data_IF_350573078586
#
_entry.id   IF_350573078586
#
_cell.length_a   1.000
_cell.length_b   1.000
_cell.length_c   1.000
_cell.angle_alpha   90.00
_cell.angle_beta   90.00
_cell.angle_gamma   90.00
#
_symmetry.space_group_name_H-M   'P 1'
#
loop_
_entity.id
_entity.type
_entity.pdbx_description
1 polymer ?
#
# COMPACT_ATOMS: atom_id res chain seq x y z
N UNK A 1 -22.36 -2.03 21.60
CA UNK A 1 -21.84 -3.47 21.72
C UNK A 1 -21.38 -3.56 20.25
N UNK A 2 -19.88 -3.86 20.18
CA UNK A 2 -19.17 -4.09 19.25
C UNK A 2 -20.14 -4.84 17.75
N UNK A 3 -19.80 -3.84 16.29
CA UNK A 3 -19.83 -4.91 15.56
C UNK A 3 -19.14 -6.30 15.10
N UNK A 4 -19.96 -6.98 15.08
CA UNK A 4 -19.84 -8.28 14.94
C UNK A 4 -20.15 -8.93 13.26
N UNK A 5 -21.21 -8.01 12.80
CA UNK A 5 -21.39 -8.18 11.40
C UNK A 5 -21.58 -6.95 10.39
N UNK A 6 -21.05 -6.97 9.58
CA UNK A 6 -21.22 -5.76 8.84
C UNK A 6 -21.07 -6.03 7.19
N UNK A 7 -22.24 -5.25 6.73
CA UNK A 7 -22.49 -5.39 4.84
C UNK A 7 -21.01 -4.95 3.93
N UNK A 8 -20.58 -5.43 3.31
CA UNK A 8 -20.06 -5.42 2.05
C UNK A 8 -20.54 -4.67 0.86
N UNK A 9 -19.85 -3.58 0.48
CA UNK A 9 -20.06 -2.88 -0.99
C UNK A 9 -19.02 -3.06 -1.60
N UNK A 10 -19.64 -2.55 -2.88
CA UNK A 10 -18.66 -2.51 -3.98
C UNK A 10 -19.44 -1.52 -5.08
N UNK A 11 -19.39 -0.41 -5.08
CA UNK A 11 -19.75 1.03 -5.49
C UNK A 11 -21.06 1.00 -5.80
N UNK A 12 -21.54 1.48 -4.30
CA UNK A 12 -23.15 1.26 -4.00
C UNK A 12 -23.65 -0.08 -3.53
N UNK A 13 -23.08 -1.19 -4.43
CA UNK A 13 -23.84 -2.15 -4.68
C UNK A 13 -23.67 -3.36 -3.75
N UNK A 14 -24.88 -3.74 -2.85
CA UNK A 14 -24.04 -4.63 -1.76
C UNK A 14 -23.83 -5.91 -2.58
N UNK A 15 -22.44 -6.50 -2.11
CA UNK A 15 -21.67 -7.72 -2.64
C UNK A 15 -22.07 -8.80 -2.11
N UNK A 16 -21.90 -8.87 -0.27
CA UNK A 16 -22.30 -9.45 0.34
C UNK A 16 -22.28 -8.80 1.69
N UNK A 17 -22.25 -9.99 3.25
CA UNK A 17 -22.23 -9.83 4.27
C UNK A 17 -20.87 -10.79 5.15
N UNK A 18 -20.31 -9.75 6.23
CA UNK A 18 -19.10 -10.62 7.05
C UNK A 18 -19.82 -10.41 8.33
N UNK A 19 -19.75 -11.85 8.76
CA UNK A 19 -20.19 -11.87 10.45
C UNK A 19 -18.87 -12.69 11.04
N UNK A 20 -18.34 -11.60 12.16
CA UNK A 20 -17.27 -12.54 12.90
C UNK A 20 -17.94 -13.45 14.09
N UNK A 21 -17.15 -14.72 14.41
CA UNK A 21 -17.51 -15.59 15.44
C UNK A 21 -16.52 -15.33 16.38
N UNK A 22 -16.53 -15.12 17.50
CA UNK A 22 -16.16 -14.62 18.67
C UNK A 22 -14.93 -15.79 19.48
N UNK A 23 -16.07 -16.91 19.73
CA UNK A 23 -15.25 -17.84 20.10
C UNK A 23 -14.30 -18.43 19.21
N UNK A 24 -14.45 -18.50 17.89
CA UNK A 24 -13.82 -19.65 17.04
C UNK A 24 -12.40 -18.06 16.69
N UNK A 25 -12.37 -16.68 16.98
CA UNK A 25 -11.86 -15.87 16.33
C UNK A 25 -11.81 -15.95 14.48
N UNK A 26 -12.61 -16.43 13.86
CA UNK A 26 -12.86 -16.15 12.28
C UNK A 26 -14.16 -15.45 12.21
N UNK A 27 -14.05 -14.98 10.92
CA UNK A 27 -15.12 -14.21 9.81
C UNK A 27 -15.53 -15.62 8.98
N UNK A 28 -16.66 -14.96 8.66
CA UNK A 28 -17.42 -15.89 7.28
C UNK A 28 -17.90 -15.22 7.00
N UNK A 29 -17.35 -14.78 5.41
CA UNK A 29 -18.17 -14.11 4.27
C UNK A 29 -19.54 -14.64 3.39
N UNK A 30 -20.26 -14.05 3.10
CA UNK A 30 -21.58 -14.97 2.15
C UNK A 30 -21.85 -13.87 1.19
N UNK A 31 -21.69 -14.02 -0.37
CA UNK A 31 -22.25 -13.32 -1.38
C UNK A 31 -23.97 -13.24 -1.52
N UNK A 32 -23.84 -11.81 -1.50
CA UNK A 32 -25.51 -11.30 -1.97
C UNK A 32 -25.79 -12.18 -3.23
N UNK A 33 -27.20 -12.80 -3.10
CA UNK A 33 -27.81 -13.82 -3.82
C UNK A 33 -27.74 -12.30 -4.99
N UNK A 34 -28.45 -11.35 -5.11
CA UNK A 34 -28.49 -10.36 -6.07
C UNK A 34 -26.78 -10.00 -7.08
N UNK A 35 -26.02 -10.05 -6.31
CA UNK A 35 -24.37 -9.92 -6.50
C UNK A 35 -23.59 -10.71 -7.52
N UNK A 36 -24.13 -12.68 -7.23
CA UNK A 36 -23.86 -13.20 -8.04
C UNK A 36 -24.45 -13.28 -9.39
N UNK A 37 -25.65 -12.82 -9.85
CA UNK A 37 -26.28 -12.46 -11.18
C UNK A 37 -25.61 -11.43 -11.93
N UNK A 38 -24.44 -10.69 -11.33
CA UNK A 38 -23.99 -10.01 -12.03
C UNK A 38 -22.68 -10.62 -12.72
N UNK A 39 -22.09 -11.69 -12.54
CA UNK A 39 -21.09 -12.10 -12.57
C UNK A 39 -19.87 -11.76 -12.99
N UNK A 40 -19.72 -10.52 -11.85
CA UNK A 40 -18.46 -9.69 -11.46
C UNK A 40 -17.38 -10.68 -10.27
N UNK A 41 -16.23 -11.22 -10.75
CA UNK A 41 -15.20 -11.68 -10.21
C UNK A 41 -14.57 -11.09 -9.18
N UNK A 42 -14.74 -10.26 -8.03
CA UNK A 42 -14.07 -9.69 -7.54
C UNK A 42 -12.81 -10.01 -6.96
N UNK A 43 -12.58 -11.39 -6.63
CA UNK A 43 -11.64 -12.01 -6.04
C UNK A 43 -11.46 -13.52 -6.56
N UNK A 44 -11.42 -13.47 -7.73
CA UNK A 44 -11.31 -14.82 -8.43
C UNK A 44 -10.79 -16.20 -8.16
N UNK A 45 -9.59 -15.63 -7.57
CA UNK A 45 -8.57 -17.09 -7.41
C UNK A 45 -8.75 -17.73 -5.68
N UNK A 46 -9.78 -16.92 -4.76
CA UNK A 46 -9.55 -17.77 -3.49
C UNK A 46 -10.65 -17.20 -2.80
N UNK A 47 -11.80 -16.79 -3.70
CA UNK A 47 -13.65 -16.66 -3.17
C UNK A 47 -14.13 -16.20 -4.59
N UNK A 48 -14.22 -17.00 -5.65
CA UNK A 48 -15.07 -17.04 -7.01
C UNK A 48 -16.21 -16.74 -6.74
N UNK A 49 -17.64 -16.30 -7.15
CA UNK A 49 -18.97 -16.07 -7.15
C UNK A 49 -19.76 -17.84 -7.07
N UNK A 50 -20.17 -17.28 -5.87
CA UNK A 50 -20.73 -19.04 -5.57
C UNK A 50 -21.72 -18.79 -4.31
N UNK A 51 -22.68 -19.20 -3.83
CA UNK A 51 -23.60 -19.21 -2.97
C UNK A 51 -23.09 -19.78 -1.68
N UNK A 52 -21.84 -20.06 -1.80
CA UNK A 52 -21.25 -20.65 -0.43
C UNK A 52 -20.60 -19.74 0.24
N UNK A 53 -20.49 -20.67 1.95
CA UNK A 53 -19.80 -19.19 2.61
C UNK A 53 -18.67 -19.72 2.70
N UNK A 54 -17.84 -18.47 2.77
CA UNK A 54 -16.57 -18.51 2.71
C UNK A 54 -15.89 -18.02 4.38
N UNK A 55 -14.87 -19.54 4.68
CA UNK A 55 -14.12 -19.30 5.39
C UNK A 55 -12.66 -19.82 5.44
N UNK A 56 -11.88 -19.07 5.96
CA UNK A 56 -10.45 -19.86 5.62
C UNK A 56 -9.55 -19.82 7.16
N UNK A 57 -9.97 -21.18 8.01
CA UNK A 57 -9.63 -20.84 9.70
C UNK A 57 -7.76 -20.93 9.41
N UNK A 58 -7.33 -21.68 8.16
CA UNK A 58 -5.79 -22.00 7.89
C UNK A 58 -5.19 -20.69 7.67
N UNK A 59 -5.55 -19.46 7.47
CA UNK A 59 -5.01 -18.51 6.82
C UNK A 59 -4.03 -18.07 8.56
N UNK A 60 -3.07 -17.27 8.31
CA UNK A 60 -2.02 -16.65 9.25
C UNK A 60 -3.30 -15.56 9.94
N UNK A 61 -3.39 -15.83 11.18
CA UNK A 61 -4.15 -15.10 12.22
C UNK A 61 -3.34 -13.10 12.24
N UNK A 62 -1.94 -13.42 12.55
CA UNK A 62 -1.62 -12.08 12.02
C UNK A 62 -1.17 -11.26 11.08
N UNK A 63 -1.63 -11.79 9.58
CA UNK A 63 -1.90 -10.76 8.51
C UNK A 63 -2.83 -10.84 8.05
N UNK A 64 -4.22 -11.71 7.85
CA UNK A 64 -5.44 -11.69 7.58
C UNK A 64 -6.39 -11.64 8.57
N UNK A 65 -6.05 -11.39 9.87
CA UNK A 65 -7.03 -11.16 11.10
C UNK A 65 -8.10 -11.88 11.12
N UNK A 66 -8.23 -13.10 10.83
CA UNK A 66 -9.69 -14.18 10.68
C UNK A 66 -10.34 -13.94 9.51
N UNK A 67 -10.03 -12.60 8.61
CA UNK A 67 -11.14 -12.12 7.85
C UNK A 67 -10.49 -13.27 6.57
N UNK A 68 -11.33 -12.89 5.54
CA UNK A 68 -10.55 -13.48 3.87
C UNK A 68 -9.99 -12.76 3.51
N UNK A 69 -9.09 -12.92 2.66
CA UNK A 69 -7.97 -12.22 2.23
C UNK A 69 -8.71 -10.86 1.56
N UNK A 70 -10.24 -10.78 0.55
CA UNK A 70 -10.52 -9.84 -0.04
C UNK A 70 -10.71 -8.37 1.17
N UNK A 71 -10.92 -8.75 2.05
CA UNK A 71 -11.58 -8.17 3.18
C UNK A 71 -10.10 -7.63 3.85
N UNK A 72 -9.61 -8.23 4.55
CA UNK A 72 -8.20 -8.22 5.29
C UNK A 72 -7.51 -7.23 4.68
N UNK A 73 -7.47 -7.38 3.03
CA UNK A 73 -6.70 -5.91 2.11
C UNK A 73 -7.22 -4.33 2.98
N UNK A 74 -8.51 -4.33 3.03
CA UNK A 74 -8.88 -2.96 3.29
C UNK A 74 -8.39 -3.00 4.72
N UNK A 75 -7.54 -3.48 5.87
CA UNK A 75 -7.11 -3.02 6.96
C UNK A 75 -6.26 -2.27 6.73
N UNK A 76 -5.87 -1.05 8.08
CA UNK A 76 -4.73 -0.14 8.12
C UNK A 76 -3.30 -0.90 8.53
N UNK A 77 -2.69 -0.37 8.00
CA UNK A 77 -1.57 -0.70 8.58
C UNK A 77 -0.95 -0.20 10.33
N UNK A 78 0.20 -0.37 10.46
CA UNK A 78 0.58 0.21 11.87
C UNK A 78 0.55 0.95 11.95
N UNK A 79 0.82 2.09 10.98
CA UNK A 79 0.28 3.54 11.37
C UNK A 79 -0.84 3.90 11.27
N UNK A 80 -1.63 2.98 11.08
CA UNK A 80 -3.46 3.13 10.47
C UNK A 80 -3.85 2.73 11.96
N UNK A 81 -2.68 1.24 12.29
CA UNK A 81 -3.54 0.59 13.68
C UNK A 81 -3.33 1.54 14.87
N UNK A 82 -2.18 1.94 15.04
CA UNK A 82 -1.98 3.37 16.10
C UNK A 82 -2.93 4.64 16.14
N UNK A 83 -3.39 5.16 15.16
CA UNK A 83 -4.77 6.04 15.13
C UNK A 83 -6.06 5.39 15.57
N UNK A 84 -6.25 4.06 15.23
CA UNK A 84 -7.38 3.43 15.42
C UNK A 84 -7.05 3.33 17.19
N UNK A 85 -6.11 2.86 17.83
CA UNK A 85 -5.90 2.67 19.10
C UNK A 85 -6.20 4.18 19.54
N UNK A 86 -5.91 5.14 19.31
CA UNK A 86 -5.65 6.67 19.87
C UNK A 86 -7.65 6.75 19.67
N UNK A 87 -7.96 6.20 18.63
CA UNK A 87 -10.00 6.66 18.62
C UNK A 87 -10.29 5.93 19.95
N UNK A 88 -9.83 4.95 19.79
CA UNK A 88 -10.65 3.56 20.88
C UNK A 88 -10.80 4.50 22.08
N UNK A 89 -9.07 4.64 22.23
CA UNK A 89 -9.14 5.27 24.01
C UNK A 89 -9.65 6.39 23.98
N UNK A 90 -10.00 7.44 23.24
CA UNK A 90 -10.43 8.34 23.43
C UNK A 90 -12.22 8.31 23.44
N UNK A 91 -13.18 6.61 23.87
CA UNK A 91 -13.73 6.23 24.02
C UNK A 91 -14.00 5.43 24.83
N UNK A 92 -12.97 5.44 25.80
CA UNK A 92 -12.55 4.49 26.90
C UNK A 92 -12.71 3.11 26.57
N UNK A 93 -12.16 2.79 25.39
CA UNK A 93 -12.46 1.08 24.80
C UNK A 93 -10.55 0.99 24.27
N UNK A 94 -10.36 -0.48 24.19
CA UNK A 94 -9.27 -1.11 23.62
C UNK A 94 -8.86 -1.62 22.53
N UNK A 95 -8.10 -1.88 22.30
CA UNK A 95 -7.93 -2.66 20.59
C UNK A 95 -8.36 -4.30 20.95
N UNK A 96 -8.52 -4.91 22.34
CA UNK A 96 -9.14 -6.21 22.57
C UNK A 96 -10.39 -6.11 22.10
N UNK A 97 -11.30 -5.20 22.59
CA UNK A 97 -12.56 -5.21 22.34
C UNK A 97 -12.76 -4.78 20.69
N UNK A 98 -11.79 -5.02 19.90
CA UNK A 98 -11.96 -4.19 19.09
C UNK A 98 -11.78 -5.31 17.31
N UNK A 99 -12.63 -5.84 17.37
CA UNK A 99 -12.94 -7.27 16.34
C UNK A 99 -12.57 -6.99 14.67
N UNK A 100 -12.14 -7.56 13.98
CA UNK A 100 -11.61 -7.45 12.70
C UNK A 100 -12.88 -6.90 11.90
N UNK A 101 -14.12 -7.04 11.77
CA UNK A 101 -15.11 -6.72 11.19
C UNK A 101 -15.63 -5.17 11.76
N UNK A 102 -15.78 -5.38 13.04
CA UNK A 102 -15.48 -4.09 13.64
C UNK A 102 -14.50 -2.66 13.12
N UNK A 103 -13.35 -3.32 13.05
CA UNK A 103 -12.43 -2.70 12.29
C UNK A 103 -12.73 -2.23 10.68
N UNK A 104 -13.19 -3.12 10.17
CA UNK A 104 -13.53 -2.65 8.80
C UNK A 104 -14.86 -1.84 8.51
N UNK A 105 -15.48 -1.69 9.55
CA UNK A 105 -16.79 -0.74 10.24
C UNK A 105 -16.18 0.59 10.04
N UNK A 106 -14.64 0.75 10.97
CA UNK A 106 -14.22 2.20 11.32
C UNK A 106 -13.75 2.44 10.10
N UNK A 107 -13.03 1.24 9.01
CA UNK A 107 -12.77 2.07 7.61
C UNK A 107 -13.31 2.25 6.58
N UNK A 108 -15.02 1.54 6.89
CA UNK A 108 -16.09 2.20 6.20
C UNK A 108 -16.24 2.48 4.66
N UNK A 109 -16.15 3.74 4.69
CA UNK A 109 -16.02 4.08 3.13
C UNK A 109 -14.23 5.15 2.73
N UNK A 110 -13.21 4.93 3.98
CA UNK A 110 -11.91 5.31 3.44
C UNK A 110 -10.82 4.47 3.21
N UNK A 111 -11.36 2.90 2.80
CA UNK A 111 -10.69 2.29 2.25
C UNK A 111 -10.01 2.09 0.93
N UNK A 112 -8.49 1.90 1.34
CA UNK A 112 -7.70 1.63 -0.26
C UNK A 112 -8.71 1.14 -1.27
N UNK A 113 -8.74 1.11 -2.69
CA UNK A 113 -9.70 0.62 -3.67
C UNK A 113 -10.67 1.09 -3.57
N UNK A 114 -12.11 -0.02 -3.75
CA UNK A 114 -13.33 0.68 -3.70
C UNK A 114 -14.66 -0.16 -2.71
N UNK A 115 -13.62 -1.17 -2.16
CA UNK A 115 -14.83 -1.52 -0.95
C UNK A 115 -15.31 -0.63 0.03
N UNK A 116 -16.69 -1.05 0.62
CA UNK A 116 -16.84 0.07 1.64
C UNK A 116 -17.90 -1.26 2.50
N UNK A 117 -17.51 -0.69 3.95
CA UNK A 117 -18.28 -1.29 5.26
C UNK A 117 -19.52 -0.96 5.37
N UNK A 118 -20.55 -1.06 5.84
CA UNK A 118 -21.50 -0.70 6.89
C UNK A 118 -21.78 -1.52 7.84
N UNK A 119 -22.07 -1.18 9.19
CA UNK A 119 -22.57 0.47 9.37
C UNK A 119 -20.79 1.08 9.66
N UNK A 120 -20.93 2.43 8.85
CA UNK A 120 -19.40 3.02 8.94
C UNK A 120 -19.47 4.06 10.01
N UNK A 121 -18.45 3.43 11.68
CA UNK A 121 -18.27 4.07 12.27
C UNK A 121 -18.00 5.55 12.49
N UNK A 122 -17.42 6.04 11.54
CA UNK A 122 -16.63 7.29 11.52
C UNK A 122 -18.03 8.01 10.42
N UNK A 123 -18.22 9.10 10.84
CA UNK A 123 -18.92 9.36 10.21
C UNK A 123 -18.42 10.79 8.43
N UNK A 124 -19.49 10.71 7.81
CA UNK A 124 -18.96 11.35 6.50
C UNK A 124 -18.61 12.91 6.73
N UNK A 125 -17.70 13.30 7.35
CA UNK A 125 -17.51 14.76 7.57
C UNK A 125 -17.62 15.49 6.63
N UNK A 126 -18.23 17.03 6.33
CA UNK A 126 -17.36 18.01 5.60
C UNK A 126 -16.00 17.87 5.28
N UNK A 127 -15.46 18.44 4.05
CA UNK A 127 -14.34 18.41 3.56
C UNK A 127 -13.78 19.39 4.61
N UNK A 128 -12.34 19.16 5.37
CA UNK A 128 -11.80 20.07 6.24
C UNK A 128 -10.52 20.48 5.41
N UNK A 129 -9.91 21.63 5.17
CA UNK A 129 -8.72 22.22 5.08
C UNK A 129 -7.71 21.69 6.00
N UNK A 130 -6.51 21.35 5.73
CA UNK A 130 -5.45 20.54 6.42
C UNK A 130 -4.46 21.12 5.88
N UNK A 131 -3.43 21.95 7.06
CA UNK A 131 -2.24 22.49 7.25
C UNK A 131 -1.29 21.07 7.78
N UNK A 132 -0.59 20.75 6.70
CA UNK A 132 0.49 20.04 6.42
C UNK A 132 1.57 20.26 7.65
N UNK A 133 2.28 20.81 8.38
CA UNK A 133 2.97 21.41 9.14
C UNK A 133 1.82 20.62 10.43
N UNK A 134 0.82 20.83 10.42
CA UNK A 134 0.43 20.08 11.88
C UNK A 134 -0.30 18.56 11.84
N UNK A 135 -0.09 18.01 10.98
CA UNK A 135 -0.34 16.70 10.82
C UNK A 135 1.18 16.21 10.54
N UNK A 136 2.54 16.64 10.47
CA UNK A 136 3.57 16.02 10.33
C UNK A 136 3.91 16.05 12.25
N UNK A 137 3.96 17.54 12.82
CA UNK A 137 3.69 17.75 14.59
C UNK A 137 3.57 16.07 15.12
N UNK A 138 1.87 16.20 14.56
CA UNK A 138 0.75 15.18 15.02
C UNK A 138 1.66 13.82 14.64
N UNK A 139 2.20 13.48 13.89
CA UNK A 139 2.05 12.68 13.45
C UNK A 139 4.24 11.76 14.30
N UNK A 140 4.64 12.81 14.37
CA UNK A 140 6.04 12.78 14.89
C UNK A 140 5.33 12.26 16.75
N UNK A 141 4.43 13.24 17.33
CA UNK A 141 3.65 12.76 18.50
C UNK A 141 3.38 11.53 18.53
N UNK A 142 2.55 10.89 18.04
CA UNK A 142 1.84 9.75 17.63
C UNK A 142 3.03 8.47 17.79
N UNK A 143 4.21 8.48 16.86
CA UNK A 143 5.13 7.61 16.54
C UNK A 143 6.04 7.53 18.11
N UNK A 144 6.36 8.71 18.68
CA UNK A 144 7.34 8.75 19.50
C UNK A 144 6.73 8.76 21.17
N UNK A 145 5.61 8.47 21.13
CA UNK A 145 4.60 8.58 23.03
C UNK A 145 4.23 7.24 22.71
N UNK A 146 4.27 6.21 23.69
CA UNK A 146 3.67 4.78 23.80
C UNK A 146 2.64 4.79 25.16
N UNK A 147 2.37 5.66 25.68
CA UNK A 147 1.29 5.52 27.06
C UNK A 147 0.10 6.89 26.84
N UNK A 148 1.07 7.69 26.65
CA UNK A 148 0.58 8.95 27.42
C UNK A 148 0.02 10.37 26.58
N UNK A 149 -0.31 10.21 25.55
CA UNK A 149 -0.84 11.02 24.16
C UNK A 149 -2.00 11.36 24.37
N UNK A 150 -2.81 11.15 25.14
CA UNK A 150 -4.43 11.76 25.44
C UNK A 150 -4.24 12.60 26.50
N UNK A 151 -3.61 12.28 27.78
CA UNK A 151 -3.32 12.98 28.64
C UNK A 151 -3.13 14.58 28.71
N UNK A 152 -2.27 14.57 27.85
CA UNK A 152 -1.08 15.96 27.87
C UNK A 152 -1.59 16.91 26.40
N UNK A 153 -3.05 16.46 26.29
CA UNK A 153 -3.41 17.70 25.01
C UNK A 153 -3.90 18.81 25.50
N UNK A 154 -3.67 20.03 24.94
CA UNK A 154 -4.52 20.99 24.55
C UNK A 154 -5.70 21.04 23.95
N UNK A 155 -6.50 21.38 24.21
CA UNK A 155 -7.99 21.39 23.76
C UNK A 155 -7.27 21.34 22.09
N UNK A 156 -6.54 22.33 21.75
CA UNK A 156 -5.79 23.03 20.20
C UNK A 156 -5.56 21.37 19.32
N UNK A 157 -5.20 20.85 20.19
CA UNK A 157 -4.35 19.53 20.09
C UNK A 157 -5.47 18.12 19.98
N UNK A 158 -6.07 18.48 20.56
CA UNK A 158 -7.43 17.36 20.65
C UNK A 158 -8.07 17.89 19.25
N UNK A 159 -8.98 18.85 18.75
CA UNK A 159 -8.54 19.21 17.47
C UNK A 159 -8.62 18.69 16.23
N UNK A 160 -7.16 19.45 16.63
CA UNK A 160 -5.83 18.52 15.07
C UNK A 160 -5.61 16.83 15.57
N UNK A 161 -5.79 16.72 16.11
CA UNK A 161 -6.35 15.55 15.99
C UNK A 161 -7.19 14.69 16.03
N UNK A 162 -8.32 14.93 15.99
CA UNK A 162 -9.65 14.52 15.09
C UNK A 162 -8.93 14.72 13.51
N UNK A 163 -8.46 15.51 12.86
CA UNK A 163 -8.39 16.15 11.86
C UNK A 163 -7.07 15.00 11.30
N UNK A 164 -6.42 14.82 12.49
CA UNK A 164 -5.53 13.70 11.97
C UNK A 164 -6.03 12.16 11.59
N UNK A 165 -6.68 11.96 12.61
CA UNK A 165 -7.72 10.63 12.75
C UNK A 165 -8.66 10.80 11.37
N UNK A 166 -9.15 11.78 10.97
CA UNK A 166 -9.66 11.90 9.35
C UNK A 166 -9.08 11.65 8.70
N UNK A 167 -7.69 12.32 8.24
CA UNK A 167 -7.06 11.72 7.29
C UNK A 167 -5.45 10.92 6.96
N UNK A 168 -5.54 10.30 8.43
CA UNK A 168 -4.77 9.28 8.90
C UNK A 168 -5.06 7.90 8.08
N UNK A 169 -4.18 7.44 7.23
CA UNK A 169 -4.77 6.28 6.17
C UNK A 169 -5.39 4.78 6.73
N UNK A 170 -6.06 4.25 5.55
CA UNK A 170 -6.00 2.61 5.58
C UNK A 170 -4.99 2.38 4.12
N UNK A 171 -4.23 3.46 4.26
CA UNK A 171 -3.70 2.93 2.83
C UNK A 171 -1.56 1.91 3.49
N UNK A 172 -1.35 0.58 3.33
CA UNK A 172 -0.53 0.18 3.80
C UNK A 172 0.65 0.59 3.63
N UNK A 173 1.81 0.53 5.03
CA UNK A 173 3.50 0.34 4.73
C UNK A 173 3.61 1.22 6.31
N UNK A 174 4.76 1.65 6.69
CA UNK A 174 5.72 1.59 7.85
C UNK A 174 5.77 2.99 8.53
N UNK A 175 5.68 4.01 7.29
CA UNK A 175 5.96 5.19 7.08
C UNK A 175 4.72 6.24 7.86
N UNK A 176 4.64 7.13 8.56
CA UNK A 176 3.67 8.17 8.85
C UNK A 176 3.01 8.70 7.31
N UNK A 177 2.11 8.71 7.08
CA UNK A 177 1.47 8.90 5.94
C UNK A 177 -0.18 9.39 6.10
N UNK A 178 -0.85 10.16 5.11
CA UNK A 178 -1.76 10.57 4.93
C UNK A 178 -2.68 10.63 3.75
N UNK A 179 -3.61 10.27 3.32
CA UNK A 179 -4.64 10.84 2.27
C UNK A 179 -5.21 11.88 1.94
N UNK A 180 -4.80 13.04 0.94
CA UNK A 180 -5.06 14.43 1.33
C UNK A 180 -5.64 14.47 -0.15
N UNK A 181 -6.82 15.54 -0.30
CA UNK A 181 -7.30 15.89 -1.78
C UNK A 181 -6.29 16.98 -1.91
N UNK A 182 -5.51 17.41 -2.74
CA UNK A 182 -4.73 18.47 -3.40
C UNK A 182 -5.06 19.20 -4.52
N UNK A 183 -5.14 20.43 -4.57
CA UNK A 183 -5.78 21.25 -5.73
C UNK A 183 -4.31 21.91 -6.56
N UNK A 184 -3.97 21.61 -7.17
CA UNK A 184 -2.65 22.22 -8.29
C UNK A 184 -2.87 23.37 -8.37
N UNK A 185 -3.80 24.46 -8.32
CA UNK A 185 -3.85 25.74 -8.93
C UNK A 185 -4.09 26.59 -8.06
N UNK A 186 -4.03 26.42 -6.47
CA UNK A 186 -4.23 27.23 -5.51
C UNK A 186 -3.36 26.39 -4.15
N UNK A 187 -2.87 25.37 -4.35
CA UNK A 187 -2.18 24.59 -3.50
C UNK A 187 -3.05 24.65 -1.93
N UNK A 188 -4.71 24.23 -2.14
CA UNK A 188 -5.46 23.38 -1.05
C UNK A 188 -5.33 22.08 -0.43
N UNK A 189 -5.22 21.99 0.67
CA UNK A 189 -5.01 20.66 1.10
C UNK A 189 -6.02 20.45 1.84
N UNK A 190 -6.86 19.12 1.68
CA UNK A 190 -7.92 18.59 2.50
C UNK A 190 -8.35 17.26 2.72
N UNK A 191 -8.94 16.97 3.17
CA UNK A 191 -9.05 15.09 3.72
C UNK A 191 -9.11 14.68 2.48
N UNK A 192 -8.29 13.65 1.63
CA UNK A 192 -8.56 13.11 1.09
C UNK A 192 -9.54 11.72 1.16
N UNK A 193 -10.37 11.37 2.39
CA UNK A 193 -11.03 10.43 2.55
C UNK A 193 -13.04 10.89 1.93
N UNK A 194 -12.82 12.15 1.72
CA UNK A 194 -14.20 12.44 1.56
C UNK A 194 -14.30 13.20 0.14
N UNK A 195 -15.41 13.50 -0.91
CA UNK A 195 -15.11 13.77 -1.93
C UNK A 195 -14.91 15.32 -1.86
N UNK A 196 -13.84 15.52 -2.17
CA UNK A 196 -13.42 17.02 -2.70
C UNK A 196 -14.24 17.71 -3.83
N UNK A 197 -13.92 18.59 -3.74
CA UNK A 197 -14.59 19.98 -4.94
C UNK A 197 -13.67 19.63 -6.08
N UNK A 198 -14.68 20.06 -7.51
CA UNK A 198 -13.94 19.95 -8.83
C UNK A 198 -12.46 20.77 -8.62
N UNK A 199 -11.29 19.93 -9.62
CA UNK A 199 -10.30 20.43 -9.59
C UNK A 199 -9.52 20.17 -8.54
N UNK A 200 -9.45 19.02 -7.49
CA UNK A 200 -8.77 18.54 -6.09
C UNK A 200 -8.14 17.24 -6.82
N UNK A 201 -7.34 16.73 -6.69
CA UNK A 201 -6.34 15.24 -7.06
C UNK A 201 -6.52 14.86 -5.37
N UNK A 202 -6.62 13.27 -5.91
CA UNK A 202 -6.55 12.52 -5.13
C UNK A 202 -5.29 11.97 -4.39
N UNK A 203 -4.34 12.01 -3.47
CA UNK A 203 -2.99 11.91 -3.55
C UNK A 203 -2.90 10.97 -2.11
N UNK A 204 -1.44 10.43 -2.03
CA UNK A 204 -0.80 9.96 -0.64
C UNK A 204 0.16 10.70 -0.48
N UNK A 205 0.20 11.67 0.59
CA UNK A 205 1.39 12.17 1.33
C UNK A 205 1.97 10.82 2.36
N UNK A 206 3.31 10.87 2.47
CA UNK A 206 4.28 10.21 2.88
C UNK A 206 5.20 11.51 3.75
N UNK A 207 5.09 11.46 4.72
CA UNK A 207 5.86 12.40 5.65
C UNK A 207 7.54 12.48 5.78
N UNK A 208 8.08 13.59 5.87
CA UNK A 208 9.25 13.32 5.61
C UNK A 208 9.64 14.13 7.25
N UNK A 209 11.11 13.78 7.75
CA UNK A 209 11.09 14.10 9.54
C UNK A 209 10.68 13.97 10.38
N UNK A 210 9.57 12.63 10.22
CA UNK A 210 8.66 11.93 11.30
C UNK A 210 9.82 10.66 11.81
N UNK A 211 10.28 10.74 13.27
CA UNK A 211 10.89 10.10 13.44
C UNK A 211 10.10 8.56 13.92
N UNK A 212 10.30 7.80 13.69
CA UNK A 212 10.17 6.70 14.33
C UNK A 212 11.73 5.76 14.81
N UNK A 213 11.78 5.85 16.05
CA UNK A 213 12.97 4.94 16.86
C UNK A 213 13.47 3.79 16.37
N UNK A 214 11.86 3.07 15.52
CA UNK A 214 12.60 1.74 14.34
C UNK A 214 13.12 2.25 13.42
N UNK A 215 13.10 3.14 12.40
CA UNK A 215 13.08 3.34 10.92
C UNK A 215 14.53 4.08 10.63
N UNK A 216 15.02 4.61 11.80
CA UNK A 216 16.25 5.47 11.65
C UNK A 216 15.98 6.69 11.28
N UNK A 217 16.94 8.09 11.05
CA UNK A 217 16.08 9.15 10.41
C UNK A 217 15.89 9.11 9.22
N UNK A 218 14.42 9.38 9.45
CA UNK A 218 13.87 9.73 8.39
C UNK A 218 13.96 10.74 7.29
N UNK A 219 14.95 11.99 7.55
CA UNK A 219 14.99 13.08 7.00
C UNK A 219 15.49 12.58 5.70
N UNK A 220 15.02 13.01 4.90
CA UNK A 220 15.62 13.30 3.20
C UNK A 220 15.12 11.25 2.26
N UNK A 221 14.29 10.91 3.42
CA UNK A 221 13.20 9.54 2.39
C UNK A 221 12.81 9.81 1.34
N UNK A 222 11.80 11.43 1.59
CA UNK A 222 11.19 11.57 0.45
C UNK A 222 11.83 11.66 -0.59
N UNK A 223 12.74 12.51 -0.72
CA UNK A 223 13.73 13.02 -2.11
C UNK A 223 14.20 11.52 -2.30
N UNK A 224 14.54 10.40 -1.54
CA UNK A 224 14.99 9.16 -2.39
C UNK A 224 13.88 8.56 -3.29
N UNK A 225 13.11 8.82 -2.27
CA UNK A 225 11.56 8.04 -3.00
C UNK A 225 11.18 8.64 -4.10
N UNK A 226 11.43 9.63 -3.93
CA UNK A 226 11.04 10.30 -5.80
C UNK A 226 12.42 9.94 -6.58
N UNK A 227 12.93 9.88 -6.09
CA UNK A 227 14.44 9.91 -7.20
C UNK A 227 14.40 8.36 -7.73
N UNK A 228 14.11 7.18 -6.97
CA UNK A 228 13.82 6.20 -7.13
C UNK A 228 12.34 6.30 -8.06
N UNK A 229 11.40 6.43 -7.87
CA UNK A 229 10.18 7.38 -8.66
C UNK A 229 11.07 7.40 -10.32
N UNK A 230 12.06 8.45 -10.67
CA UNK A 230 12.21 9.29 -11.46
C UNK A 230 13.18 7.90 -12.07
N UNK A 231 13.88 7.49 -11.92
CA UNK A 231 14.89 6.00 -12.02
C UNK A 231 13.89 4.93 -12.34
N UNK A 232 12.70 4.49 -11.48
CA UNK A 232 12.02 3.60 -12.57
C UNK A 232 11.42 3.81 -13.61
N UNK A 233 10.57 5.47 -13.58
CA UNK A 233 10.41 5.45 -15.04
C UNK A 233 11.43 5.90 -16.14
N UNK A 234 12.74 6.06 -15.83
CA UNK A 234 13.80 5.78 -16.68
C UNK A 234 13.83 4.80 -17.45
N UNK A 235 13.96 3.84 -15.97
CA UNK A 235 13.50 2.15 -16.90
C UNK A 235 12.63 1.25 -17.40
N UNK A 236 11.36 2.29 -17.50
CA UNK A 236 10.47 2.43 -18.51
C UNK A 236 8.89 1.61 -17.70
N UNK A 237 8.96 1.34 -16.14
CA UNK A 237 7.86 1.14 -15.14
C UNK A 237 7.27 1.78 -15.01
N UNK A 238 6.08 1.81 -15.16
CA UNK A 238 4.31 2.35 -15.04
C UNK A 238 4.47 2.38 -13.58
N UNK A 239 4.59 3.61 -13.25
CA UNK A 239 4.16 4.17 -11.67
C UNK A 239 3.14 5.45 -12.05
N UNK A 240 1.95 5.55 -11.07
CA UNK A 240 1.16 7.15 -11.04
C UNK A 240 2.49 7.80 -10.84
N UNK A 241 1.76 9.45 -11.13
CA UNK A 241 2.43 10.86 -10.81
C UNK A 241 2.73 10.54 -9.31
N UNK A 242 4.41 10.94 -9.57
CA UNK A 242 4.68 11.78 -8.18
C UNK A 242 5.28 13.29 -8.29
N UNK A 243 5.43 13.63 -6.98
CA UNK A 243 6.01 15.02 -6.40
C UNK A 243 6.54 14.84 -5.15
N UNK A 244 7.30 16.04 -5.16
CA UNK A 244 7.88 16.70 -3.79
C UNK A 244 6.95 17.93 -3.48
N UNK A 245 6.41 17.96 -1.88
CA UNK A 245 5.81 18.89 -1.86
C UNK A 245 6.86 19.35 -0.53
N UNK A 246 7.27 20.81 -0.83
CA UNK A 246 8.27 21.43 0.20
C UNK A 246 7.63 22.20 1.78
N UNK A 247 7.85 21.98 3.02
CA UNK A 247 7.28 22.84 3.73
C UNK A 247 8.50 22.50 5.11
N UNK A 248 8.34 23.59 5.37
CA UNK A 248 9.52 24.69 6.35
C UNK A 248 11.05 23.72 6.12
N UNK A 249 11.32 22.95 5.13
CA UNK A 249 13.08 22.88 5.02
C UNK A 249 12.76 21.24 4.74
N UNK A 250 11.47 20.58 5.15
CA UNK A 250 11.03 18.89 4.37
C UNK A 250 11.12 19.08 3.28
N UNK A 251 11.35 17.75 2.93
CA UNK A 251 10.76 17.24 1.61
C UNK A 251 9.76 15.97 1.67
N UNK A 252 8.27 16.43 1.61
CA UNK A 252 7.02 15.15 1.61
C UNK A 252 6.99 14.64 0.41
N UNK A 253 7.30 13.10 0.29
CA UNK A 253 7.11 12.10 -1.25
C UNK A 253 4.96 12.10 -1.19
N UNK A 254 4.62 12.47 -2.18
CA UNK A 254 3.37 12.40 -2.51
C UNK A 254 3.23 11.15 -3.63
N UNK A 255 2.26 10.74 -3.71
CA UNK A 255 2.05 9.72 -5.35
C UNK A 255 0.64 10.35 -5.50
N UNK A 256 0.17 9.99 -6.70
CA UNK A 256 -0.91 10.10 -6.66
C UNK A 256 -1.55 8.49 -6.96
N UNK A 257 -2.78 8.96 -6.25
CA UNK A 257 -3.85 7.41 -6.04
C UNK A 257 -4.23 7.11 -7.68
N UNK A 258 -3.62 6.07 -8.04
CA UNK A 258 -4.59 5.07 -8.76
C UNK A 258 -5.29 3.86 -8.78
N UNK A 259 -6.07 4.38 -7.31
CA UNK A 259 -7.41 3.66 -7.53
C UNK A 259 -8.37 4.78 -7.43
N UNK A 260 -8.14 5.67 -7.63
CA UNK A 260 -9.10 7.03 -7.60
C UNK A 260 -9.29 7.83 -9.06
N UNK A 261 -10.30 8.18 -9.92
CA UNK A 261 -10.37 8.68 -11.19
C UNK A 261 -10.67 10.06 -10.51
N UNK A 262 -10.62 11.00 -11.67
CA UNK A 262 -11.09 12.33 -11.55
C UNK A 262 -11.80 12.91 -10.74
N UNK A 263 -13.18 12.35 -10.39
CA UNK A 263 -14.39 12.35 -9.55
C UNK A 263 -14.11 12.06 -8.36
N UNK A 264 -13.68 11.47 -7.89
CA UNK A 264 -13.13 10.53 -6.85
C UNK A 264 -13.67 8.73 -6.73
N UNK A 265 -14.19 8.51 -8.67
CA UNK A 265 -14.70 7.41 -8.74
C UNK A 265 -13.51 6.09 -8.31
N UNK A 266 -14.00 5.04 -7.48
CA UNK A 266 -13.35 4.12 -6.49
C UNK A 266 -12.95 3.20 -8.05
N UNK A 267 -11.90 2.64 -7.93
CA UNK A 267 -11.29 1.66 -8.55
C UNK A 267 -11.45 0.19 -7.64
N UNK A 268 -11.94 -0.96 -8.17
CA UNK A 268 -11.55 -1.89 -7.26
C UNK A 268 -10.14 -2.35 -7.28
N UNK A 269 -9.55 -2.70 -5.79
CA UNK A 269 -8.48 -3.11 -6.12
C UNK A 269 -7.98 -4.44 -4.91
N UNK A 270 -6.94 -5.31 -5.30
CA UNK A 270 -6.49 -5.88 -4.56
C UNK A 270 -4.93 -6.50 -4.41
N UNK A 271 -4.72 -6.44 -3.65
CA UNK A 271 -2.93 -6.78 -3.32
C UNK A 271 -2.82 -8.10 -3.72
N UNK A 272 -1.17 -8.84 -4.09
CA UNK A 272 -0.88 -9.88 -4.66
C UNK A 272 -1.50 -10.96 -3.38
N UNK A 273 -1.09 -10.29 -1.85
CA UNK A 273 -1.43 -10.95 -0.49
C UNK A 273 -2.94 -11.07 -0.48
N UNK A 274 -3.69 -10.44 -0.76
CA UNK A 274 -5.29 -10.39 -0.68
C UNK A 274 -5.84 -11.57 -1.48
N UNK A 275 -5.48 -11.31 -3.48
CA UNK A 275 -6.00 -12.09 -3.99
C UNK A 275 -5.38 -13.56 -4.01
N UNK A 276 -4.50 -14.15 -3.56
CA UNK A 276 -4.25 -15.39 -3.34
C UNK A 276 -3.40 -15.38 -2.05
N UNK A 277 -4.10 -15.07 -1.13
CA UNK A 277 -3.84 -15.14 0.51
C UNK A 277 -2.44 -15.82 0.94
N UNK A 278 -1.74 -14.72 0.05
CA UNK A 278 -0.07 -14.86 0.02
C UNK A 278 0.62 -14.07 1.39
N UNK A 279 0.65 -14.65 2.36
CA UNK A 279 1.53 -14.35 3.73
C UNK A 279 2.33 -13.46 3.73
N UNK A 280 2.36 -11.82 3.21
CA UNK A 280 3.76 -11.09 3.50
C UNK A 280 4.75 -11.18 4.91
N UNK A 281 3.81 -11.88 5.66
CA UNK A 281 4.71 -11.39 7.15
C UNK A 281 5.76 -13.16 7.11
N UNK A 282 5.72 -13.95 5.91
CA UNK A 282 6.47 -15.30 5.69
C UNK A 282 7.84 -14.72 4.70
N UNK A 283 8.64 -13.84 4.66
CA UNK A 283 9.69 -13.78 3.60
C UNK A 283 9.88 -15.02 2.92
N UNK A 284 10.47 -14.72 1.93
CA UNK A 284 10.73 -16.22 0.95
C UNK A 284 9.87 -17.18 0.85
N UNK A 285 8.53 -17.34 1.26
CA UNK A 285 7.66 -18.34 0.95
C UNK A 285 7.14 -18.15 -0.57
N UNK A 286 7.02 -16.94 -0.72
CA UNK A 286 6.13 -16.50 -2.18
C UNK A 286 7.24 -15.77 -2.90
N UNK A 287 7.15 -16.44 -4.25
CA UNK A 287 8.37 -16.04 -5.47
C UNK A 287 7.58 -14.93 -6.50
N UNK A 288 8.90 -14.02 -6.72
CA UNK A 288 7.59 -13.21 -8.05
C UNK A 288 7.10 -14.37 -9.34
N UNK A 289 7.73 -15.75 -9.73
CA UNK A 289 6.66 -16.38 -10.32
C UNK A 289 5.43 -16.71 -9.90
N UNK A 290 5.03 -16.37 -8.75
CA UNK A 290 3.53 -16.31 -8.12
C UNK A 290 2.82 -15.54 -8.63
N UNK A 291 3.80 -14.52 -8.74
CA UNK A 291 3.14 -13.03 -8.91
C UNK A 291 2.72 -12.90 -10.50
N UNK A 292 3.66 -12.88 -11.28
CA UNK A 292 3.73 -13.22 -12.85
C UNK A 292 2.44 -14.40 -13.40
N UNK A 293 2.63 -16.12 -12.74
CA UNK A 293 1.53 -16.90 -13.09
C UNK A 293 -0.03 -15.85 -12.33
N UNK A 294 -0.40 -14.76 -11.71
CA UNK A 294 -1.33 -14.50 -11.12
C UNK A 294 -1.88 -13.61 -12.11
N UNK A 295 -0.59 -12.92 -12.54
CA UNK A 295 -1.13 -12.05 -14.19
C UNK A 295 -2.28 -12.55 -15.20
N UNK A 296 -1.34 -14.03 -15.28
CA UNK A 296 -2.01 -15.30 -16.50
C UNK A 296 -3.03 -15.51 -16.16
N UNK A 297 -3.14 -15.99 -14.45
CA UNK A 297 -4.74 -16.35 -14.31
C UNK A 297 -5.88 -15.69 -14.35
N UNK A 298 -5.52 -14.27 -13.78
CA UNK A 298 -6.28 -13.09 -14.47
C UNK A 298 -6.38 -12.38 -15.71
N UNK A 299 -5.77 -12.90 -16.75
CA UNK A 299 -5.66 -12.61 -18.29
C UNK A 299 -5.44 -11.60 -18.28
N UNK A 300 -4.50 -10.86 -17.79
CA UNK A 300 -3.98 -9.27 -18.01
C UNK A 300 -2.93 -9.29 -19.27
N UNK A 301 -2.76 -10.28 -20.24
CA UNK A 301 -2.08 -10.46 -21.24
C UNK A 301 -0.36 -10.19 -20.95
N UNK A 302 0.27 -10.63 -22.25
CA UNK A 302 1.94 -10.11 -22.07
C UNK A 302 2.44 -8.87 -21.36
N UNK A 303 1.47 -8.08 -21.38
CA UNK A 303 2.36 -6.55 -21.35
C UNK A 303 2.08 -6.59 -20.04
N UNK A 304 1.42 -6.49 -19.33
CA UNK A 304 1.23 -6.41 -18.12
C UNK A 304 2.70 -7.61 -17.72
N UNK A 305 2.24 -8.95 -18.04
CA UNK A 305 3.70 -9.98 -16.91
C UNK A 305 4.84 -9.13 -17.49
N UNK A 306 5.39 -8.30 -18.30
CA UNK A 306 6.52 -7.79 -18.79
C UNK A 306 6.75 -6.83 -18.01
N UNK A 307 5.41 -5.73 -17.61
CA UNK A 307 6.04 -5.18 -16.66
C UNK A 307 6.37 -5.30 -15.36
N UNK A 308 5.31 -6.62 -14.85
CA UNK A 308 6.14 -7.58 -13.05
C UNK A 308 7.47 -7.56 -13.27
N UNK A 309 7.48 -8.38 -14.80
CA UNK A 309 8.97 -8.52 -14.92
C UNK A 309 10.23 -7.74 -14.72
N UNK A 310 9.84 -6.33 -14.96
CA UNK A 310 10.63 -5.35 -15.41
C UNK A 310 10.89 -4.83 -13.28
N UNK A 311 9.80 -4.73 -12.94
CA UNK A 311 9.41 -4.07 -11.49
C UNK A 311 10.30 -5.62 -10.54
N UNK A 312 10.34 -6.83 -10.87
CA UNK A 312 11.36 -7.52 -10.26
C UNK A 312 12.39 -7.17 -10.55
N UNK A 313 13.14 -7.55 -11.52
CA UNK A 313 14.45 -6.79 -12.29
C UNK A 313 14.98 -5.58 -11.40
N UNK A 314 14.03 -4.74 -11.44
CA UNK A 314 14.36 -3.31 -11.07
C UNK A 314 14.16 -3.55 -9.69
N UNK A 315 13.46 -4.16 -8.73
CA UNK A 315 13.69 -4.52 -7.31
C UNK A 315 14.74 -4.93 -6.61
N UNK A 316 15.21 -6.13 -7.17
CA UNK A 316 16.77 -6.42 -7.31
C UNK A 316 17.88 -6.10 -7.48
N UNK A 317 17.47 -5.65 -8.57
CA UNK A 317 19.44 -4.50 -8.92
C UNK A 317 19.21 -2.82 -7.79
N UNK A 318 17.96 -2.45 -8.47
CA UNK A 318 18.37 -1.37 -6.94
C UNK A 318 18.39 -1.60 -5.87
N UNK A 319 17.95 -2.35 -5.04
CA UNK A 319 17.91 -2.62 -3.74
C UNK A 319 16.37 -2.10 -2.93
N UNK A 320 15.50 -2.34 -3.50
CA UNK A 320 14.55 -2.45 -3.07
C UNK A 320 13.92 -3.61 -2.15
N UNK A 321 14.37 -3.76 -1.10
CA UNK A 321 13.90 -5.68 -0.43
C UNK A 321 12.68 -5.75 0.37
N UNK A 322 12.35 -4.07 0.05
CA UNK A 322 11.13 -4.56 0.88
C UNK A 322 9.83 -4.94 -0.25
N UNK A 323 9.72 -5.80 -1.08
CA UNK A 323 9.23 -5.73 -2.29
C UNK A 323 8.07 -7.66 -2.19
N UNK A 324 7.56 -7.33 -0.61
CA UNK A 324 6.72 -8.21 -0.23
C UNK A 324 5.29 -8.59 -1.17
N UNK A 325 4.47 -9.30 -0.95
CA UNK A 325 2.91 -9.62 -1.45
C UNK A 325 2.08 -8.15 -1.63
N UNK A 326 2.45 -7.67 -0.14
CA UNK A 326 1.28 -6.24 -0.44
C UNK A 326 1.93 -5.10 -1.16
N UNK A 327 3.00 -4.96 -1.98
CA UNK A 327 3.76 -4.01 -2.89
C UNK A 327 3.57 -4.29 -4.32
N UNK A 328 2.71 -5.42 -4.79
CA UNK A 328 2.17 -6.05 -5.97
C UNK A 328 -0.01 -5.90 -5.89
N UNK A 329 -0.12 -5.08 -6.84
CA UNK A 329 -1.62 -4.90 -6.59
C UNK A 329 -2.51 -5.13 -8.07
N UNK A 330 -3.85 -5.73 -8.03
CA UNK A 330 -4.73 -5.42 -9.55
C UNK A 330 -5.63 -4.80 -9.13
N UNK A 331 -6.06 -4.65 -10.32
CA UNK A 331 -7.33 -3.18 -10.41
C UNK A 331 -8.44 -3.77 -11.30
N UNK A 332 -9.58 -3.58 -10.81
CA UNK A 332 -10.87 -4.32 -11.50
C UNK A 332 -11.95 -3.00 -11.84
N UNK A 333 -11.52 -2.75 -13.02
CA UNK A 333 -12.86 -1.47 -13.51
C UNK A 333 -14.41 -2.40 -13.00
N UNK A 334 -15.65 -1.21 -13.44
CA UNK A 334 -16.74 -1.48 -13.28
C UNK A 334 -17.33 -2.67 -14.15
N UNK A 335 -16.62 -2.64 -15.68
CA UNK A 335 -16.94 -4.11 -16.54
C UNK A 335 -16.52 -5.34 -16.18
N UNK A 336 -15.56 -5.54 -14.68
CA UNK A 336 -15.20 -6.60 -14.58
C UNK A 336 -13.91 -6.74 -14.84
N UNK A 337 -12.85 -5.60 -16.05
CA UNK A 337 -11.90 -6.14 -16.27
C UNK A 337 -10.33 -5.76 -15.52
N UNK A 338 -9.58 -6.98 -15.41
CA UNK A 338 -8.76 -6.47 -13.90
C UNK A 338 -7.20 -6.38 -15.60
N UNK A 339 -6.37 -4.99 -14.77
CA UNK A 339 -5.12 -5.03 -15.04
C UNK A 339 -4.00 -4.87 -13.53
N UNK A 340 -3.12 -5.28 -14.24
CA UNK A 340 -2.13 -4.48 -12.81
C UNK A 340 -1.88 -3.10 -12.83
N UNK A 341 -1.77 -2.92 -11.19
CA UNK A 341 -1.89 -1.50 -11.05
C UNK A 341 -0.56 -1.02 -11.43
N UNK A 342 -0.03 0.25 -11.59
CA UNK A 342 1.22 0.84 -11.39
C UNK A 342 2.07 0.76 -10.40
N UNK A 343 3.14 0.56 -10.67
CA UNK A 343 4.02 0.34 -9.24
C UNK A 343 4.05 1.30 -8.61
N UNK A 344 4.48 1.32 -6.90
CA UNK A 344 3.97 1.93 -5.81
C UNK A 344 5.09 1.37 -4.67
N UNK A 345 5.29 2.01 -3.81
CA UNK A 345 6.31 2.23 -3.10
C UNK A 345 7.54 1.53 -3.73
N UNK A 346 8.25 2.08 -4.91
CA UNK A 346 9.74 1.10 -5.10
C UNK A 346 10.35 2.75 -4.51
N UNK A 347 11.24 2.04 -3.31
CA UNK A 347 12.48 2.93 -3.03
C UNK A 347 13.37 2.16 -2.39
N UNK A 348 15.01 2.85 -2.31
CA UNK A 348 16.25 2.27 -1.59
C UNK A 348 15.31 1.62 -0.10
N UNK A 349 15.84 0.10 0.23
CA UNK A 349 14.89 -0.49 1.27
C UNK A 349 16.09 -1.22 1.95
N UNK A 350 17.38 -1.30 2.12
CA UNK A 350 18.72 -2.05 2.22
C UNK A 350 18.52 -1.81 4.07
N UNK A 351 18.56 -2.98 4.38
CA UNK A 351 19.54 -2.88 6.29
C UNK A 351 20.33 -4.26 6.59
N UNK A 352 21.81 -4.18 6.21
CA UNK A 352 22.34 -5.57 6.08
C UNK A 352 21.83 -5.86 7.47
N UNK A 353 22.03 -5.13 8.63
CA UNK A 353 21.78 -5.88 10.35
C UNK A 353 19.97 -6.11 10.59
N UNK A 354 18.97 -5.33 9.56
CA UNK A 354 17.80 -5.33 9.45
C UNK A 354 17.31 -6.97 9.59
N UNK A 355 16.48 -7.55 10.23
CA UNK A 355 15.35 -8.68 9.93
C UNK A 355 14.71 -8.92 8.76
N UNK A 356 14.13 -7.57 8.31
CA UNK A 356 13.00 -7.79 7.13
C UNK A 356 13.76 -7.62 5.59
N UNK A 357 14.77 -6.42 6.08
CA UNK A 357 15.36 -5.80 4.63
C UNK A 357 16.70 -5.89 4.56
N UNK A 358 17.36 -7.27 4.92
CA UNK A 358 18.72 -7.73 4.67
C UNK A 358 18.91 -8.44 3.54
N UNK A 359 17.40 -9.29 2.71
CA UNK A 359 16.96 -10.35 1.96
C UNK A 359 16.17 -9.75 1.45
N UNK A 360 15.80 -9.56 -0.05
CA UNK A 360 14.57 -9.97 -0.74
C UNK A 360 13.06 -10.37 0.34
N UNK A 361 12.04 -9.54 0.35
CA UNK A 361 10.95 -10.72 0.65
C UNK A 361 10.55 -11.28 0.19
N UNK A 362 10.55 -11.22 -1.36
CA UNK A 362 10.21 -12.66 -2.49
C UNK A 362 11.35 -13.40 -3.17
N UNK A 363 11.29 -14.18 -3.59
CA UNK A 363 11.91 -15.17 -4.06
C UNK A 363 12.19 -14.52 -6.03
N UNK A 364 13.02 -14.76 -6.40
CA UNK A 364 13.69 -14.71 -7.65
C UNK A 364 14.28 -16.18 -7.77
N UNK A 365 13.68 -17.03 -8.50
CA UNK A 365 14.10 -18.44 -8.61
C UNK A 365 14.32 -19.32 -7.58
N UNK A 366 13.69 -19.02 -6.69
CA UNK A 366 14.17 -19.47 -5.62
C UNK A 366 15.48 -18.83 -4.57
N UNK A 367 15.58 -17.60 -4.89
CA UNK A 367 16.94 -17.14 -4.23
C UNK A 367 16.29 -15.53 -3.62
N UNK A 368 16.85 -15.50 -2.65
CA UNK A 368 16.86 -14.18 -2.20
C UNK A 368 17.74 -12.82 -2.14
N UNK A 369 18.97 -13.23 -2.13
CA UNK A 369 20.19 -12.53 -2.34
C UNK A 369 20.77 -13.76 -3.18
N UNK A 370 21.92 -13.38 -3.86
CA UNK A 370 23.16 -13.77 -4.27
C UNK A 370 22.77 -14.24 -5.80
N UNK A 371 21.88 -13.20 -6.08
CA UNK A 371 21.37 -13.27 -7.60
C UNK A 371 22.66 -13.52 -9.01
N UNK A 372 21.96 -14.12 -10.03
CA UNK A 372 22.88 -13.82 -10.84
C UNK A 372 22.28 -13.68 -12.27
N UNK A 373 22.48 -13.17 -13.21
CA UNK A 373 21.93 -13.25 -14.73
C UNK A 373 21.15 -14.23 -15.20
N UNK A 374 21.79 -15.24 -14.77
CA UNK A 374 20.90 -16.54 -14.90
C UNK A 374 19.18 -16.72 -14.22
N UNK A 375 19.27 -16.55 -13.29
CA UNK A 375 18.09 -16.73 -12.26
C UNK A 375 17.21 -15.59 -12.85
N UNK A 376 17.37 -14.63 -13.86
CA UNK A 376 16.58 -13.69 -14.19
C UNK A 376 15.93 -14.15 -15.84
N UNK A 377 17.31 -14.52 -16.55
CA UNK A 377 16.78 -15.39 -18.03
C UNK A 377 15.97 -16.67 -17.60
N UNK A 378 16.28 -17.96 -16.81
CA UNK A 378 15.42 -18.86 -16.23
C UNK A 378 13.50 -18.68 -16.09
N UNK A 379 13.43 -17.20 -15.29
CA UNK A 379 12.00 -16.81 -15.17
C UNK A 379 11.59 -16.14 -15.91
N UNK A 380 12.61 -15.63 -17.14
CA UNK A 380 12.17 -14.79 -18.49
C UNK A 380 11.85 -16.21 -19.33
N UNK A 381 12.04 -16.75 -19.26
CA UNK A 381 11.83 -18.26 -20.38
C UNK A 381 10.72 -19.24 -19.50
N UNK A 382 10.23 -19.19 -18.17
CA UNK A 382 9.55 -19.86 -18.06
C UNK A 382 7.77 -18.84 -18.11
N UNK A 383 7.99 -17.82 -18.12
CA UNK A 383 6.98 -16.94 -18.39
C UNK A 383 6.94 -16.41 -20.00
N UNK A 384 7.27 -16.72 -20.77
CA UNK A 384 7.83 -16.68 -22.51
C UNK A 384 8.15 -14.76 -22.39
N UNK A 385 8.92 -14.13 -21.66
CA UNK A 385 9.32 -13.03 -21.71
C UNK A 385 10.44 -12.68 -22.95
N UNK A 386 9.44 -11.65 -24.33
CA UNK A 386 10.51 -11.35 -25.16
C UNK A 386 11.79 -10.34 -24.83
N UNK A 387 13.08 -10.64 -25.50
CA UNK A 387 13.84 -9.97 -25.58
C UNK A 387 14.37 -9.61 -23.57
N UNK A 388 14.57 -10.66 -22.70
CA UNK A 388 15.32 -10.36 -21.40
C UNK A 388 16.22 -9.71 -21.32
N UNK A 389 17.35 -10.32 -22.20
CA UNK A 389 18.91 -9.81 -21.79
C UNK A 389 18.56 -7.63 -22.04
N UNK A 390 17.54 -7.46 -23.13
CA UNK A 390 17.24 -5.75 -23.91
C UNK A 390 16.69 -5.30 -21.88
N UNK A 391 15.67 -6.06 -21.24
CA UNK A 391 14.92 -5.67 -20.25
C UNK A 391 16.20 -5.01 -19.11
N UNK A 392 17.10 -6.24 -19.09
CA UNK A 392 18.00 -6.06 -18.29
C UNK A 392 19.14 -5.35 -18.63
N UNK A 393 19.55 -5.08 -19.43
CA UNK A 393 20.33 -3.86 -19.76
C UNK A 393 19.70 -2.33 -20.20
N UNK A 394 18.60 -2.01 -20.61
CA UNK A 394 17.30 -1.10 -19.61
C UNK A 394 17.40 -0.71 -18.05
N UNK A 395 17.05 -1.70 -17.77
CA UNK A 395 16.94 -1.56 -16.25
C UNK A 395 18.46 -0.89 -15.36
N UNK A 396 19.36 -1.70 -15.93
CA UNK A 396 20.84 -1.69 -15.20
C UNK A 396 21.60 0.09 -15.79
N UNK A 397 20.74 0.35 -17.00
CA UNK A 397 21.22 1.90 -17.75
C UNK A 397 20.31 2.82 -17.02
N UNK A 398 19.39 2.70 -16.60
CA UNK A 398 18.29 3.34 -15.17
C UNK A 398 18.96 3.31 -14.40
N UNK A 399 19.88 2.63 -13.68
CA UNK A 399 19.89 2.47 -12.14
C UNK A 399 21.45 3.12 -12.07
N UNK A 400 22.16 2.66 -13.28
CA UNK A 400 23.42 3.67 -13.27
C UNK A 400 23.32 5.18 -13.20
N UNK A 401 22.04 6.05 -13.39
CA UNK A 401 21.90 6.75 -13.33
C UNK A 401 21.28 7.87 -12.09
N UNK A 402 21.69 6.28 -11.23
CA UNK A 402 21.12 7.23 -9.59
C UNK A 402 21.49 8.73 -9.12
N UNK A 403 22.96 8.79 -9.36
CA UNK A 403 23.63 9.84 -9.10
C UNK A 403 22.44 10.66 -9.43
N UNK A 404 22.81 11.28 -11.13
CA UNK A 404 22.05 12.08 -11.80
C UNK A 404 20.19 12.27 -10.93
N UNK A 405 19.52 11.38 -10.85
CA UNK A 405 18.41 11.50 -10.52
C UNK A 405 18.51 12.38 -8.74
N UNK A 406 19.49 11.65 -8.02
CA UNK A 406 19.64 11.64 -6.41
C UNK A 406 19.69 13.32 -6.61
N UNK A 407 20.77 13.58 -7.37
CA UNK A 407 21.58 14.96 -7.20
C UNK A 407 19.71 15.84 -8.06
N UNK A 408 19.65 15.72 -8.54
CA UNK A 408 17.97 16.67 -8.81
C UNK A 408 17.40 16.49 -8.17
N UNK A 409 17.10 15.70 -6.97
CA UNK A 409 16.40 16.27 -6.15
C UNK A 409 16.95 16.85 -4.94
N UNK A 410 18.07 16.97 -4.66
CA UNK A 410 18.32 17.81 -3.76
C UNK A 410 19.01 16.24 -2.42
N UNK A 411 19.40 15.05 -2.56
CA UNK A 411 19.69 14.27 -1.98
C UNK A 411 21.05 14.36 -0.99
N UNK A 412 21.87 14.05 -0.07
CA UNK A 412 22.73 14.75 0.91
C UNK A 412 23.94 13.69 -0.09
N UNK A 413 24.96 13.71 -0.75
CA UNK A 413 26.00 13.47 -1.52
C UNK A 413 26.49 12.08 -0.50
N UNK A 414 26.83 12.10 0.17
CA UNK A 414 26.93 10.87 1.12
C UNK A 414 25.65 9.91 1.27
N UNK A 415 24.91 9.95 0.91
CA UNK A 415 23.44 9.05 1.00
C UNK A 415 24.02 8.68 -0.62
N UNK A 416 23.82 9.77 -1.61
CA UNK A 416 24.05 9.15 -2.53
C UNK A 416 25.01 8.22 -2.77
N UNK A 417 25.94 8.60 -2.72
CA UNK A 417 27.42 7.22 -2.53
C UNK A 417 27.44 5.86 -1.83
N UNK A 418 26.19 6.14 -0.75
CA UNK A 418 25.93 4.85 -0.11
C UNK A 418 24.87 4.38 -0.65
N UNK A 419 23.91 4.29 -1.17
CA UNK A 419 22.95 3.85 -1.80
C UNK A 419 23.52 2.96 -3.13
N UNK A 420 24.22 4.41 -3.91
CA UNK A 420 24.82 3.77 -5.05
C UNK A 420 26.07 2.78 -5.37
N UNK A 421 26.57 2.07 -3.91
CA UNK A 421 27.68 1.38 -3.59
C UNK A 421 26.94 -0.15 -3.40
N UNK A 422 25.87 0.38 -3.39
CA UNK A 422 24.86 -1.13 -2.89
C UNK A 422 23.99 -1.94 -4.16
N UNK A 423 23.42 -0.78 -5.20
CA UNK A 423 22.95 -1.33 -6.14
C UNK A 423 24.12 -2.30 -7.01
N UNK A 424 23.38 -3.71 -7.37
CA UNK A 424 23.71 -4.53 -7.85
C UNK A 424 23.59 -4.35 -9.36
N UNK A 425 24.78 -4.08 -10.32
CA UNK A 425 24.69 -3.46 -11.49
C UNK A 425 25.03 -4.34 -11.87
N UNK A 426 26.09 -5.37 -11.42
CA UNK A 426 26.95 -6.58 -11.76
C UNK A 426 25.81 -7.45 -12.57
N UNK A 427 24.93 -7.57 -11.86
CA UNK A 427 23.83 -8.63 -12.34
C UNK A 427 23.51 -8.86 -13.99
N UNK A 428 23.48 -7.11 -14.00
CA UNK A 428 22.59 -6.94 -15.40
C UNK A 428 23.56 -6.21 -16.37
N UNK A 429 24.98 -5.90 -15.90
CA UNK A 429 25.78 -5.71 -17.30
C UNK A 429 26.43 -7.00 -17.67
#
# INVERSE_FOLDING_TARGET
MPVSVAKVKLWDDPVGAVAWDDDRNLATFEYEPAFLRRNLEISPLTMPLSPAIYSFPELNRRTFYGLPGLLADSLPDRYGTRLIEIWLQKQGRSLQDFNPVERLCYIGTRGMGALEFEPALVSRHKTVRVEVAELVKLAGKILSQREDLLVNLSENESAALDTVIRVGTSAGGARAKAVIAWNPKNNDIRSGQVRAPEGFEYWIIKFDGVNDNTLGDPEGYGKIEYAYHLMAKSAGIEMSKCRLMKEHGRSHFMTLRFDRKNDADKIHMQSLCALGHFDFNMPGQYAYEIALSTCQQLGLGHQAVRQLYKRMVFNVVARNQDDHSRNIAFLMDRDGNWRLAPAFDVIWSYNAQGEWTNRHQMTVNGKRNSFEKQDFIDVAKQFRISKPLEILADVGAAIRRWPDFAEEVGVEAKRITQIASTHRLEIVV
#
